data_IF_740274575639
#
_entry.id   IF_740274575639
#
_cell.length_a   1.000
_cell.length_b   1.000
_cell.length_c   1.000
_cell.angle_alpha   90.00
_cell.angle_beta   90.00
_cell.angle_gamma   90.00
#
_symmetry.space_group_name_H-M   'P 1'
#
loop_
_entity.id
_entity.type
_entity.pdbx_description
1 polymer ?
#
# COMPACT_ATOMS: atom_id res chain seq x y z
N UNK A 1 -21.59 -6.66 -7.26
CA UNK A 1 -23.12 -6.20 -6.39
C UNK A 1 -22.64 -5.55 -4.65
N UNK A 2 -22.38 -6.57 -3.87
CA UNK A 2 -22.25 -6.82 -2.61
C UNK A 2 -20.92 -5.51 -2.51
N UNK A 3 -19.65 -5.30 -2.89
CA UNK A 3 -18.52 -4.36 -2.73
C UNK A 3 -19.05 -2.96 -3.33
N UNK A 4 -20.46 -2.93 -4.08
CA UNK A 4 -20.72 -1.44 -4.32
C UNK A 4 -21.44 -1.15 -3.36
N UNK A 5 -22.59 -1.83 -3.11
CA UNK A 5 -23.38 -1.61 -1.33
C UNK A 5 -22.17 -1.04 -0.17
N UNK A 6 -21.36 -1.87 -0.14
CA UNK A 6 -20.09 -1.30 0.69
C UNK A 6 -19.62 0.05 0.76
N UNK A 7 -19.16 0.62 -0.56
CA UNK A 7 -18.73 1.47 -1.00
C UNK A 7 -19.75 2.57 -0.78
N UNK A 8 -20.92 2.31 -0.99
CA UNK A 8 -22.14 3.23 -0.78
C UNK A 8 -22.25 3.63 0.68
N UNK A 9 -22.14 2.49 1.66
CA UNK A 9 -22.17 2.39 3.08
C UNK A 9 -21.18 3.77 3.49
N UNK A 10 -19.85 3.47 3.03
CA UNK A 10 -18.74 4.23 3.31
C UNK A 10 -18.84 5.56 3.14
N UNK A 11 -19.55 5.90 1.68
CA UNK A 11 -19.60 7.38 1.26
C UNK A 11 -20.50 7.71 2.37
N UNK A 12 -22.37 7.65 1.93
CA UNK A 12 -23.13 8.00 2.88
C UNK A 12 -22.13 8.34 4.34
N UNK A 13 -21.69 7.46 5.00
CA UNK A 13 -20.88 7.61 6.63
C UNK A 13 -19.71 8.86 6.48
N UNK A 14 -19.06 9.03 5.32
CA UNK A 14 -18.21 10.00 5.61
C UNK A 14 -19.33 11.40 5.25
N UNK A 15 -20.13 11.34 3.71
CA UNK A 15 -20.72 12.65 4.19
C UNK A 15 -21.69 12.79 5.41
N UNK A 16 -22.52 11.91 5.99
CA UNK A 16 -22.92 12.29 7.72
C UNK A 16 -22.14 12.70 8.19
N UNK A 17 -20.76 12.31 8.72
CA UNK A 17 -19.67 13.29 9.09
C UNK A 17 -19.39 14.41 9.29
N UNK A 18 -18.77 14.48 7.90
CA UNK A 18 -18.73 15.99 7.20
C UNK A 18 -19.51 16.86 7.65
N UNK A 19 -21.19 16.70 7.34
CA UNK A 19 -22.12 17.62 7.53
C UNK A 19 -22.68 17.46 9.02
N UNK A 20 -21.62 17.26 10.10
CA UNK A 20 -22.32 17.42 11.32
C UNK A 20 -22.97 16.75 12.18
N UNK A 21 -23.05 15.28 11.36
CA UNK A 21 -23.99 14.03 12.21
C UNK A 21 -22.37 12.91 12.60
N UNK A 22 -22.26 13.25 13.72
CA UNK A 22 -21.14 12.31 13.91
C UNK A 22 -21.91 10.81 14.74
N UNK A 23 -23.15 11.52 15.35
CA UNK A 23 -23.69 9.94 15.75
C UNK A 23 -23.66 8.88 14.76
N UNK A 24 -23.55 8.94 13.80
CA UNK A 24 -23.58 8.03 12.55
C UNK A 24 -22.20 7.47 12.14
N UNK A 25 -21.14 7.48 12.36
CA UNK A 25 -19.89 7.04 12.55
C UNK A 25 -19.60 5.63 12.40
N UNK A 26 -20.79 4.24 13.14
CA UNK A 26 -21.28 3.35 12.98
C UNK A 26 -21.27 2.91 11.29
N UNK A 27 -21.95 3.86 11.34
CA UNK A 27 -22.33 3.53 9.04
C UNK A 27 -21.20 3.44 8.42
N UNK A 28 -20.36 4.20 8.37
CA UNK A 28 -19.08 4.33 8.01
C UNK A 28 -18.16 2.82 8.53
N UNK A 29 -18.27 2.28 9.73
CA UNK A 29 -17.79 1.23 10.15
C UNK A 29 -18.46 -0.68 9.59
N UNK A 30 -19.84 0.15 9.02
CA UNK A 30 -21.40 -1.16 8.79
C UNK A 30 -20.60 -0.94 7.10
N UNK A 31 -20.18 0.36 6.47
CA UNK A 31 -20.07 -0.09 5.39
C UNK A 31 -18.39 -0.77 4.81
N UNK A 32 -17.58 -0.08 5.71
CA UNK A 32 -15.84 -0.87 5.62
C UNK A 32 -16.44 -2.54 5.82
N UNK A 33 -17.52 -2.99 6.90
CA UNK A 33 -17.29 -4.32 7.32
C UNK A 33 -18.16 -5.17 5.88
N UNK A 34 -19.06 -4.70 5.08
CA UNK A 34 -19.56 -5.17 3.75
C UNK A 34 -18.65 -4.66 2.34
N UNK A 35 -17.58 -3.97 2.58
CA UNK A 35 -16.79 -3.94 1.64
C UNK A 35 -15.75 -5.11 1.69
N UNK A 36 -15.22 -5.03 3.21
CA UNK A 36 -14.24 -5.97 3.60
C UNK A 36 -14.82 -7.58 3.39
N UNK A 37 -15.72 -7.90 3.53
CA UNK A 37 -16.55 -9.46 2.95
C UNK A 37 -16.51 -9.17 1.71
N UNK A 38 -17.49 -8.66 1.16
CA UNK A 38 -17.45 -8.17 -0.79
C UNK A 38 -15.74 -8.27 -1.16
N UNK A 39 -14.78 -7.63 -0.33
CA UNK A 39 -13.56 -8.14 -1.06
C UNK A 39 -12.96 -9.48 -1.00
N UNK A 40 -13.24 -10.60 0.17
CA UNK A 40 -12.85 -11.61 0.89
C UNK A 40 -13.75 -12.61 0.43
N UNK A 41 -14.70 -12.58 -0.15
CA UNK A 41 -15.66 -13.23 -1.20
C UNK A 41 -15.17 -13.03 -2.38
N UNK A 42 -14.89 -11.81 -3.15
CA UNK A 42 -13.95 -12.01 -4.17
C UNK A 42 -12.55 -12.76 -4.76
N UNK A 43 -12.23 -12.67 -3.49
CA UNK A 43 -10.46 -13.06 -3.37
C UNK A 43 -10.89 -14.66 -3.40
N UNK A 44 -11.51 -15.23 -2.33
CA UNK A 44 -11.95 -16.65 -1.98
C UNK A 44 -12.35 -17.32 -3.75
N UNK A 45 -13.23 -16.27 -4.48
CA UNK A 45 -13.55 -16.73 -5.77
C UNK A 45 -12.41 -17.03 -6.74
N UNK A 46 -11.59 -15.74 -6.78
CA UNK A 46 -10.50 -15.34 -7.78
C UNK A 46 -9.80 -16.55 -7.12
N UNK A 47 -8.81 -16.82 -6.28
CA UNK A 47 -7.66 -17.82 -5.97
C UNK A 47 -8.12 -19.17 -6.61
N UNK A 48 -8.97 -20.12 -7.16
CA UNK A 48 -8.95 -21.09 -7.11
C UNK A 48 -9.07 -21.26 -9.07
N UNK A 49 -9.51 -19.72 -9.68
CA UNK A 49 -9.51 -19.80 -11.53
C UNK A 49 -8.17 -19.58 -11.91
N UNK A 50 -7.47 -20.90 -12.22
CA UNK A 50 -6.37 -21.09 -12.91
C UNK A 50 -6.45 -21.19 -13.94
N UNK A 51 -7.91 -22.44 -14.51
CA UNK A 51 -8.05 -23.01 -15.51
C UNK A 51 -8.32 -22.26 -17.11
N UNK A 52 -8.89 -20.74 -16.61
CA UNK A 52 -8.98 -19.85 -18.09
C UNK A 52 -8.21 -19.20 -18.56
N UNK A 53 -6.84 -18.50 -17.72
CA UNK A 53 -5.38 -17.59 -17.88
C UNK A 53 -5.14 -17.77 -19.19
N UNK A 54 -5.22 -19.15 -19.46
CA UNK A 54 -4.73 -19.72 -21.27
C UNK A 54 -5.42 -19.90 -22.21
N UNK A 55 -7.06 -19.46 -21.70
CA UNK A 55 -7.77 -19.73 -22.92
C UNK A 55 -7.59 -18.14 -24.19
N UNK A 56 -7.41 -18.93 -24.95
CA UNK A 56 -6.65 -18.61 -26.56
C UNK A 56 -6.58 -16.68 -25.73
N UNK A 57 -5.62 -16.15 -25.79
CA UNK A 57 -5.16 -15.00 -25.67
C UNK A 57 -5.45 -15.03 -27.64
N UNK A 58 -6.15 -14.21 -27.75
CA UNK A 58 -5.52 -13.69 -29.52
C UNK A 58 -4.57 -12.05 -29.29
N UNK A 59 -3.63 -13.18 -29.85
CA UNK A 59 -2.19 -12.15 -29.40
C UNK A 59 -2.01 -11.27 -30.84
N UNK A 60 -2.42 -10.03 -31.19
CA UNK A 60 -2.58 -9.28 -32.09
C UNK A 60 -0.81 -9.13 -32.50
N UNK A 61 -0.01 -9.04 -31.64
CA UNK A 61 1.30 -8.26 -31.69
C UNK A 61 2.34 -9.53 -30.96
N UNK A 62 3.70 -9.72 -31.58
CA UNK A 62 4.48 -11.15 -31.06
C UNK A 62 5.53 -10.43 -29.73
N UNK A 63 5.34 -9.64 -29.36
CA UNK A 63 6.01 -8.46 -28.60
C UNK A 63 5.22 -8.90 -27.24
N UNK A 64 3.71 -9.27 -27.19
CA UNK A 64 3.13 -9.48 -26.11
C UNK A 64 2.65 -11.12 -26.07
N UNK A 65 2.77 -11.64 -26.29
CA UNK A 65 2.28 -13.03 -26.88
C UNK A 65 3.05 -13.92 -25.58
N UNK A 66 3.89 -13.39 -24.76
CA UNK A 66 4.13 -14.31 -23.60
C UNK A 66 3.58 -13.72 -22.11
N UNK A 67 3.35 -12.69 -22.42
CA UNK A 67 2.66 -11.65 -20.90
C UNK A 67 1.31 -12.31 -20.78
N UNK A 68 1.13 -12.99 -19.14
CA UNK A 68 0.08 -13.69 -18.96
C UNK A 68 -1.04 -11.73 -18.72
N UNK A 69 -2.21 -11.93 -18.63
CA UNK A 69 -3.21 -10.71 -18.57
C UNK A 69 -2.83 -10.49 -17.29
N UNK A 70 -2.95 -11.04 -16.11
CA UNK A 70 -2.64 -11.19 -14.78
C UNK A 70 -1.26 -10.41 -14.69
N UNK A 71 -0.24 -10.58 -15.36
CA UNK A 71 1.03 -9.84 -14.82
C UNK A 71 0.70 -7.91 -15.42
N UNK A 72 -0.16 -8.62 -16.53
CA UNK A 72 0.20 -7.08 -17.36
C UNK A 72 -0.65 -6.04 -16.67
N UNK A 73 -1.98 -6.64 -16.35
CA UNK A 73 -2.74 -5.97 -15.32
C UNK A 73 -2.50 -5.23 -13.59
N UNK A 74 -1.04 -5.92 -13.17
CA UNK A 74 -0.44 -5.69 -11.66
C UNK A 74 0.60 -4.40 -12.22
N UNK A 75 1.25 -4.72 -13.54
CA UNK A 75 1.85 -3.42 -13.92
C UNK A 75 1.07 -2.08 -14.18
N UNK A 76 -0.04 -2.15 -14.73
CA UNK A 76 -0.98 -1.20 -15.34
C UNK A 76 -1.55 -0.93 -13.45
N UNK A 77 -1.96 -1.92 -12.73
CA UNK A 77 -1.87 -1.42 -11.44
C UNK A 77 -0.95 -0.75 -10.89
N UNK A 78 0.14 -0.82 -10.64
CA UNK A 78 1.22 -0.65 -9.95
C UNK A 78 1.76 1.28 -10.75
N UNK A 79 1.64 0.95 -12.31
CA UNK A 79 1.54 2.52 -12.42
C UNK A 79 0.68 3.64 -12.46
N UNK A 80 -0.60 2.73 -11.93
CA UNK A 80 -1.39 4.26 -11.31
C UNK A 80 -1.06 4.68 -10.08
N UNK A 81 -0.68 3.31 -9.04
CA UNK A 81 -0.06 4.23 -8.24
C UNK A 81 0.79 5.25 -8.19
N UNK A 82 1.61 4.86 -8.66
CA UNK A 82 2.64 5.73 -9.35
C UNK A 82 2.47 6.76 -9.43
N UNK A 83 1.32 7.30 -10.23
CA UNK A 83 0.95 8.42 -10.53
C UNK A 83 0.11 8.88 -9.47
N UNK A 84 -0.46 8.71 -8.99
CA UNK A 84 -1.06 9.20 -7.36
C UNK A 84 0.25 9.68 -6.23
N UNK A 85 1.25 9.02 -6.30
CA UNK A 85 2.34 9.16 -5.49
C UNK A 85 3.43 10.66 -6.25
N UNK A 86 3.17 10.69 -7.64
CA UNK A 86 4.21 11.67 -8.26
C UNK A 86 3.13 12.67 -8.14
N UNK A 87 1.50 12.68 -8.33
CA UNK A 87 1.23 13.85 -7.93
C UNK A 87 1.44 14.22 -7.08
N UNK A 88 1.39 13.86 -5.72
CA UNK A 88 1.45 14.29 -4.26
C UNK A 88 2.91 14.90 -4.36
N UNK A 89 3.67 14.53 -4.44
CA UNK A 89 5.36 15.07 -4.90
C UNK A 89 4.93 16.36 -5.15
N UNK A 90 4.25 16.47 -6.91
CA UNK A 90 4.31 17.26 -7.40
C UNK A 90 3.88 18.59 -6.70
N UNK A 91 2.73 18.28 -6.20
CA UNK A 91 2.30 19.43 -5.19
C UNK A 91 3.06 19.80 -3.95
N UNK A 92 3.74 18.79 -3.61
CA UNK A 92 4.89 19.29 -2.35
C UNK A 92 5.88 20.04 -3.12
N UNK A 93 6.51 19.81 -4.32
CA UNK A 93 7.51 20.90 -4.87
C UNK A 93 7.52 21.81 -5.31
N UNK A 94 5.61 22.40 -5.74
CA UNK A 94 5.09 23.55 -6.11
C UNK A 94 4.42 24.45 -5.08
N UNK A 95 4.38 23.62 -3.48
CA UNK A 95 4.70 24.47 -2.46
C UNK A 95 5.60 24.45 -1.97
N UNK A 96 6.84 23.85 -1.98
CA UNK A 96 7.90 24.33 -1.43
C UNK A 96 8.80 25.05 -2.31
N UNK A 97 8.78 25.07 -3.61
CA UNK A 97 8.68 26.51 -4.73
C UNK A 97 7.95 27.76 -4.28
N UNK A 98 7.04 27.64 -4.37
CA UNK A 98 6.36 29.00 -3.72
C UNK A 98 6.14 29.37 -2.39
N UNK A 99 6.69 28.69 -1.37
CA UNK A 99 7.06 29.32 -0.03
C UNK A 99 8.59 30.29 0.27
N UNK A 100 9.53 30.22 -1.15
CA UNK A 100 10.23 31.50 -0.94
C UNK A 100 11.21 31.72 -0.03
N UNK A 101 11.50 32.59 1.02
CA UNK A 101 12.14 32.64 2.18
C UNK A 101 11.61 32.36 3.27
N UNK A 102 10.15 32.38 3.55
CA UNK A 102 9.41 32.37 5.07
C UNK A 102 9.42 30.80 4.70
N UNK A 103 10.31 29.65 4.24
CA UNK A 103 10.38 28.25 4.29
C UNK A 103 10.43 27.88 6.02
N UNK A 104 10.17 27.83 6.90
CA UNK A 104 10.82 27.01 8.21
C UNK A 104 11.23 25.66 8.00
N UNK A 105 12.72 25.74 7.69
CA UNK A 105 12.92 24.19 7.36
C UNK A 105 12.78 23.36 8.14
N UNK A 106 12.00 22.73 8.29
CA UNK A 106 11.37 21.18 8.86
C UNK A 106 12.78 20.38 8.99
N UNK A 107 13.76 20.77 8.85
CA UNK A 107 15.41 20.26 8.63
C UNK A 107 15.45 20.45 10.13
N UNK A 108 15.14 21.37 11.40
CA UNK A 108 15.90 21.61 12.40
C UNK A 108 15.12 20.58 13.36
N UNK A 109 13.77 20.37 12.91
CA UNK A 109 13.04 19.25 13.53
C UNK A 109 12.82 17.89 13.27
N UNK A 110 13.76 17.86 11.97
CA UNK A 110 14.55 16.48 11.76
C UNK A 110 15.75 16.11 12.13
N UNK A 111 16.38 16.81 12.57
CA UNK A 111 17.57 16.65 12.96
C UNK A 111 17.74 15.42 14.45
N UNK A 112 16.85 15.61 14.51
CA UNK A 112 16.42 14.97 16.19
C UNK A 112 16.26 13.15 15.76
N UNK A 113 15.68 12.92 14.63
CA UNK A 113 15.34 11.76 13.70
C UNK A 113 16.12 11.72 13.01
N UNK A 114 16.77 11.95 12.89
CA UNK A 114 17.79 11.13 11.71
C UNK A 114 18.37 9.91 11.95
N UNK A 115 18.82 9.90 12.59
CA UNK A 115 18.80 8.55 13.14
C UNK A 115 18.01 7.20 12.41
N UNK A 116 16.55 7.33 13.46
CA UNK A 116 15.43 6.86 13.25
C UNK A 116 15.05 6.43 11.51
N UNK A 117 14.80 7.49 11.20
CA UNK A 117 15.28 8.04 9.61
C UNK A 117 15.68 6.80 8.79
N UNK A 118 16.88 7.22 9.40
CA UNK A 118 17.83 6.36 8.45
C UNK A 118 18.34 4.59 8.80
N UNK A 119 17.45 3.91 9.97
CA UNK A 119 16.92 2.76 10.76
C UNK A 119 15.47 2.22 9.45
N UNK A 120 14.65 3.04 9.56
CA UNK A 120 14.13 2.70 8.63
C UNK A 120 14.37 2.51 7.39
N UNK A 121 14.72 3.37 6.92
CA UNK A 121 15.24 2.97 5.29
C UNK A 121 16.22 1.62 5.36
N UNK A 122 16.90 1.52 5.85
CA UNK A 122 17.93 0.31 5.83
C UNK A 122 17.03 -0.71 6.40
N UNK A 123 15.80 -0.71 7.21
CA UNK A 123 15.05 -1.87 7.02
C UNK A 123 14.17 -2.25 6.45
N UNK A 124 13.93 -1.33 5.25
CA UNK A 124 13.03 -1.60 4.09
C UNK A 124 14.17 -1.69 2.98
N UNK A 125 15.42 -1.29 2.97
CA UNK A 125 16.30 -2.49 1.98
C UNK A 125 16.63 -3.58 2.31
N UNK A 126 16.69 -3.85 3.68
CA UNK A 126 17.17 -5.32 3.92
C UNK A 126 15.46 -6.36 3.68
N UNK A 127 14.29 -5.86 3.39
CA UNK A 127 13.18 -6.22 3.55
C UNK A 127 13.00 -6.61 1.83
N UNK A 128 13.32 -5.56 1.14
CA UNK A 128 13.45 -5.80 -0.08
C UNK A 128 14.72 -6.91 -0.28
N UNK A 129 15.67 -6.80 0.03
CA UNK A 129 16.65 -8.00 -0.26
C UNK A 129 15.78 -9.69 0.46
N UNK A 130 15.34 -9.31 1.46
CA UNK A 130 14.43 -10.58 2.26
C UNK A 130 13.65 -11.44 0.91
N UNK A 131 13.13 -10.37 0.96
CA UNK A 131 11.79 -10.89 -0.55
C UNK A 131 12.66 -11.22 -1.92
N UNK A 132 14.21 -10.56 -2.01
CA UNK A 132 14.65 -11.22 -3.65
C UNK A 132 15.03 -12.68 -2.79
N UNK A 133 15.39 -13.18 -1.64
CA UNK A 133 15.96 -13.91 -1.48
C UNK A 133 14.93 -14.83 -1.65
N UNK A 134 13.80 -14.92 -0.74
CA UNK A 134 12.36 -15.62 -0.56
C UNK A 134 12.27 -16.36 -2.28
N UNK A 135 12.09 -14.82 -3.09
CA UNK A 135 12.07 -16.11 -4.41
C UNK A 135 12.85 -16.88 -4.81
N UNK A 136 14.38 -16.51 -5.12
CA UNK A 136 15.00 -17.33 -5.19
C UNK A 136 15.04 -18.50 -4.45
N UNK A 137 15.03 -18.72 -2.97
CA UNK A 137 14.72 -20.25 -2.40
C UNK A 137 13.06 -20.91 -3.23
N UNK A 138 12.06 -20.20 -3.56
CA UNK A 138 11.02 -20.59 -4.04
C UNK A 138 11.31 -21.25 -5.54
N UNK A 139 11.94 -20.54 -6.32
CA UNK A 139 12.20 -21.31 -7.36
C UNK A 139 13.44 -22.47 -7.31
N UNK A 140 13.89 -23.05 -6.12
CA UNK A 140 14.70 -23.86 -5.69
C UNK A 140 13.44 -25.03 -4.98
N UNK A 141 12.72 -24.58 -5.11
CA UNK A 141 11.63 -25.20 -4.37
C UNK A 141 11.86 -25.73 -2.94
N UNK A 142 12.89 -24.74 -2.60
CA UNK A 142 13.34 -25.03 -0.83
C UNK A 142 11.98 -24.27 0.01
N UNK A 143 11.43 -24.83 0.40
CA UNK A 143 10.07 -24.31 1.10
C UNK A 143 10.46 -23.72 2.39
N UNK A 144 11.16 -24.14 3.02
CA UNK A 144 11.56 -24.04 4.70
C UNK A 144 12.32 -22.65 4.47
N UNK A 145 13.34 -22.53 3.31
CA UNK A 145 13.88 -20.78 3.23
C UNK A 145 13.04 -20.16 2.46
N UNK A 146 12.20 -20.11 1.96
CA UNK A 146 11.24 -19.52 1.60
C UNK A 146 10.03 -18.90 2.66
N UNK A 147 10.08 -19.81 3.36
CA UNK A 147 8.86 -19.22 4.78
C UNK A 147 9.96 -18.32 5.68
N UNK A 148 11.26 -18.72 5.64
CA UNK A 148 11.66 -17.87 6.67
C UNK A 148 12.37 -16.85 6.32
N UNK A 149 12.39 -16.53 4.73
CA UNK A 149 12.61 -15.31 4.23
C UNK A 149 11.34 -14.05 4.15
N UNK A 150 10.13 -15.17 3.52
CA UNK A 150 8.54 -14.21 3.66
C UNK A 150 8.71 -13.84 5.15
N UNK A 151 8.72 -14.90 6.15
CA UNK A 151 8.33 -14.13 7.82
C UNK A 151 9.13 -12.97 8.48
N UNK A 152 10.84 -12.84 7.63
CA UNK A 152 11.75 -11.53 8.05
C UNK A 152 10.87 -11.00 6.92
N UNK A 153 10.92 -10.74 5.78
CA UNK A 153 9.94 -9.76 5.08
C UNK A 153 8.68 -8.55 5.74
N UNK A 154 8.21 -9.47 6.79
CA UNK A 154 6.80 -9.30 7.21
C UNK A 154 7.11 -8.60 8.50
N UNK A 155 8.16 -9.41 9.20
CA UNK A 155 8.88 -8.89 10.81
C UNK A 155 9.47 -7.49 10.13
N UNK A 156 10.54 -7.07 9.14
CA UNK A 156 10.82 -5.76 8.79
C UNK A 156 10.00 -4.73 8.60
N UNK A 157 8.87 -5.09 7.96
CA UNK A 157 7.96 -4.46 7.43
C UNK A 157 7.12 -4.03 8.51
N UNK A 158 5.81 -4.99 9.42
CA UNK A 158 5.60 -4.70 10.42
C UNK A 158 6.83 -3.90 11.68
N UNK A 159 8.13 -4.01 11.61
CA UNK A 159 8.91 -3.14 12.52
C UNK A 159 8.79 -1.73 11.62
N UNK A 160 8.80 -1.70 11.00
CA UNK A 160 8.67 0.02 9.89
C UNK A 160 7.42 0.78 10.69
N UNK A 161 6.70 0.01 10.37
CA UNK A 161 4.90 0.36 10.69
C UNK A 161 5.24 0.61 12.12
N UNK A 162 5.92 0.33 13.08
CA UNK A 162 5.58 0.12 14.28
C UNK A 162 6.22 1.56 14.76
N UNK A 163 7.81 1.95 14.33
CA UNK A 163 8.25 2.91 14.30
C UNK A 163 7.92 4.30 13.92
N UNK A 164 7.10 4.35 12.83
CA UNK A 164 6.38 5.36 12.05
C UNK A 164 5.31 5.62 13.08
N UNK A 165 4.34 4.56 13.58
CA UNK A 165 2.91 4.55 14.74
C UNK A 165 3.67 5.65 15.71
N UNK A 166 4.61 5.28 16.46
CA UNK A 166 5.52 5.79 17.53
C UNK A 166 5.91 7.14 17.28
N UNK A 167 6.91 7.67 15.99
CA UNK A 167 7.12 9.09 15.72
C UNK A 167 5.57 9.86 15.51
N UNK A 168 4.77 9.11 15.47
CA UNK A 168 3.66 10.77 14.44
C UNK A 168 2.98 10.34 16.45
N UNK A 169 2.89 9.44 17.12
CA UNK A 169 2.59 9.83 18.26
C UNK A 169 3.23 10.74 19.15
N UNK A 170 4.52 10.45 18.97
CA UNK A 170 5.13 11.39 19.76
C UNK A 170 4.86 13.42 19.47
N UNK A 171 4.68 12.64 17.78
CA UNK A 171 4.36 14.72 17.09
C UNK A 171 3.41 14.98 17.41
N UNK A 172 2.29 14.07 17.72
CA UNK A 172 0.96 14.57 18.20
C UNK A 172 0.94 15.15 19.60
N UNK A 173 1.70 14.50 20.34
CA UNK A 173 1.71 14.94 22.09
C UNK A 173 2.70 15.77 22.29
N UNK A 174 3.45 16.51 21.17
CA UNK A 174 4.23 17.95 21.66
C UNK A 174 5.25 17.80 21.77
N UNK A 175 5.93 16.43 22.44
CA UNK A 175 7.58 16.47 22.51
C UNK A 175 8.26 16.83 21.30
N UNK A 176 8.11 17.55 20.80
CA UNK A 176 8.88 18.69 19.59
C UNK A 176 8.86 20.27 20.04
#
# INVERSE_FOLDING_TARGET
>A
MISALGMMGIMLGLTLAVNGYPAFWFVFLVGLFVLLTGFIMWLSEYYPMTSEENAEIETYHPAFASLSTRKFGTWIFLLTEMMVFGTLLSVYLRYRAAAGDDWVPAADIIRSHLVFGVINTMALLLSSLTMVLALYAAKRNDHKATTRYLSCTFLLGALFLVIKGFEWWEMKNGHF
#
